data_IF_620917599027
#
_entry.id   IF_620917599027
#
_cell.length_a   1.000
_cell.length_b   1.000
_cell.length_c   1.000
_cell.angle_alpha   90.00
_cell.angle_beta   90.00
_cell.angle_gamma   90.00
#
_symmetry.space_group_name_H-M   'P 1'
#
loop_
_entity.id
_entity.type
_entity.pdbx_description
1 polymer ?
#
# COMPACT_ATOMS: atom_id res chain seq x y z
N UNK A 1 -2.79 -13.07 -5.79
CA UNK A 1 -3.02 -14.35 -6.35
C UNK A 1 -1.67 -15.11 -5.67
N UNK A 2 -1.85 -16.05 -5.47
CA UNK A 2 -0.29 -17.30 -4.97
C UNK A 2 0.38 -17.68 -6.48
N UNK A 3 1.42 -17.15 -6.32
CA UNK A 3 2.61 -17.67 -7.36
C UNK A 3 3.20 -18.40 -6.79
N UNK A 4 4.04 -20.52 -7.55
CA UNK A 4 4.34 -21.28 -6.99
C UNK A 4 5.93 -20.23 -7.82
N UNK A 5 6.78 -20.19 -7.18
CA UNK A 5 8.40 -19.57 -7.82
C UNK A 5 8.65 -20.89 -8.50
N UNK A 6 8.63 -22.07 -8.26
CA UNK A 6 9.62 -23.32 -8.81
C UNK A 6 9.02 -23.67 -9.77
N UNK A 7 7.46 -24.01 -10.01
CA UNK A 7 7.12 -24.15 -11.37
C UNK A 7 6.26 -23.62 -11.78
N UNK A 8 6.27 -22.06 -11.43
CA UNK A 8 5.46 -20.76 -12.20
C UNK A 8 3.89 -20.83 -12.35
N UNK A 9 4.07 -21.59 -11.52
CA UNK A 9 2.20 -21.91 -11.28
C UNK A 9 1.29 -20.68 -10.75
N UNK A 10 0.39 -20.24 -10.99
CA UNK A 10 -0.38 -18.96 -10.50
C UNK A 10 -1.87 -19.87 -10.20
N UNK A 11 -2.20 -19.41 -9.26
CA UNK A 11 -3.68 -19.38 -8.36
C UNK A 11 -4.46 -18.49 -8.04
N UNK A 12 -5.67 -18.15 -8.37
CA UNK A 12 -6.61 -17.27 -7.69
C UNK A 12 -6.47 -17.45 -5.83
N UNK A 13 -6.15 -16.32 -5.37
CA UNK A 13 -6.56 -16.36 -4.10
C UNK A 13 -7.74 -15.72 -3.59
N UNK A 14 -8.60 -16.10 -2.91
CA UNK A 14 -10.05 -15.58 -2.48
C UNK A 14 -9.35 -14.99 -1.00
N UNK A 15 -9.32 -13.49 -0.76
CA UNK A 15 -8.88 -12.85 0.71
C UNK A 15 -10.05 -12.32 1.03
N UNK A 16 -10.31 -12.20 2.20
CA UNK A 16 -11.52 -12.31 3.00
C UNK A 16 -11.66 -10.32 3.18
N UNK A 17 -12.97 -9.75 2.94
CA UNK A 17 -12.80 -8.54 2.42
C UNK A 17 -12.11 -7.75 3.90
N UNK A 18 -11.87 -6.50 3.51
CA UNK A 18 -10.95 -5.85 4.63
C UNK A 18 -12.00 -4.55 5.46
N UNK A 19 -12.35 -4.14 6.51
CA UNK A 19 -12.63 -3.43 6.75
C UNK A 19 -12.00 -1.87 7.11
N UNK A 20 -11.80 -1.31 5.41
CA UNK A 20 -10.89 -0.12 5.77
C UNK A 20 -11.24 0.61 5.09
N UNK A 21 -11.79 2.27 5.04
CA UNK A 21 -11.65 3.43 4.05
C UNK A 21 -10.12 3.50 3.30
N UNK A 22 -10.57 3.71 1.98
CA UNK A 22 -9.44 3.94 1.07
C UNK A 22 -9.47 5.06 0.02
N UNK A 23 -8.74 5.94 0.60
CA UNK A 23 -8.97 7.16 -0.30
C UNK A 23 -7.31 6.72 -1.75
N UNK A 24 -7.70 7.06 -2.69
CA UNK A 24 -7.06 7.04 -3.84
C UNK A 24 -6.46 8.26 -4.73
N UNK A 25 -5.76 9.41 -5.01
CA UNK A 25 -5.75 9.82 -6.13
C UNK A 25 -5.28 9.64 -6.94
N UNK A 26 -5.36 10.24 -7.95
CA UNK A 26 -5.05 10.34 -9.38
C UNK A 26 -3.82 10.19 -9.89
N UNK A 27 -2.97 10.55 -9.00
CA UNK A 27 -1.08 9.81 -8.85
C UNK A 27 -1.17 8.82 -8.54
N UNK A 28 -2.05 7.95 -7.56
CA UNK A 28 -2.08 6.57 -7.12
C UNK A 28 -0.98 7.04 -5.87
N UNK A 29 -1.75 8.30 -4.96
CA UNK A 29 -1.11 8.25 -3.38
C UNK A 29 -2.38 7.30 -2.91
N UNK A 30 -1.93 6.96 -1.51
CA UNK A 30 -3.18 6.38 -1.09
C UNK A 30 -2.87 6.78 0.64
N UNK A 31 -4.85 7.02 1.03
CA UNK A 31 -4.19 7.26 2.82
C UNK A 31 -5.97 5.90 2.75
N UNK A 32 -5.54 4.94 3.71
CA UNK A 32 -6.18 3.98 4.42
C UNK A 32 -6.02 4.35 6.04
N UNK A 33 -7.81 3.85 6.38
CA UNK A 33 -7.90 4.19 7.84
C UNK A 33 -9.00 2.68 7.78
N UNK A 34 -8.28 2.34 9.18
CA UNK A 34 -8.28 0.80 10.08
C UNK A 34 -9.01 0.80 10.88
N UNK A 35 -10.04 0.71 11.82
CA UNK A 35 -10.03 0.54 13.19
C UNK A 35 -8.88 -0.55 13.83
N UNK A 36 -8.07 -0.49 14.76
CA UNK A 36 -7.71 -1.28 15.65
C UNK A 36 -8.04 -2.89 15.78
N UNK A 37 -9.82 -3.16 16.16
CA UNK A 37 -10.16 -4.10 16.80
C UNK A 37 -11.12 -4.04 17.70
N UNK A 38 -9.84 -4.87 19.06
CA UNK A 38 -10.16 -4.42 20.45
C UNK A 38 -10.08 -3.43 21.11
N UNK A 39 -9.36 -2.55 20.43
CA UNK A 39 -8.99 -0.77 21.24
C UNK A 39 -9.79 0.04 20.27
N UNK A 40 -9.74 1.21 21.28
CA UNK A 40 -10.12 2.49 20.39
C UNK A 40 -9.31 2.91 19.86
N UNK A 41 -8.79 2.43 18.67
CA UNK A 41 -7.16 3.34 17.87
C UNK A 41 -7.57 2.96 16.56
N UNK A 42 -7.53 4.30 15.59
CA UNK A 42 -7.56 4.00 14.65
C UNK A 42 -5.77 3.71 13.93
N UNK A 43 -5.99 2.72 13.04
CA UNK A 43 -4.55 2.55 11.89
C UNK A 43 -5.22 3.59 11.06
N UNK A 44 -3.58 4.58 10.64
CA UNK A 44 -2.89 5.10 9.18
C UNK A 44 -2.73 4.62 8.51
N UNK A 45 -2.72 4.37 7.40
CA UNK A 45 -1.22 3.77 6.27
C UNK A 45 -1.24 4.82 5.52
N UNK A 46 -0.42 5.57 5.07
CA UNK A 46 0.07 6.76 4.07
C UNK A 46 0.67 5.70 2.97
N UNK A 47 0.72 5.69 1.81
CA UNK A 47 1.78 5.75 0.33
C UNK A 47 1.27 7.32 -0.28
N UNK A 48 2.64 7.34 -0.30
CA UNK A 48 3.37 8.77 -1.31
C UNK A 48 4.05 7.97 -2.75
N UNK A 49 3.05 7.66 -3.92
CA UNK A 49 3.55 7.93 -5.07
C UNK A 49 4.28 9.05 -6.05
N UNK A 50 6.08 9.10 -6.10
CA UNK A 50 6.72 10.22 -6.84
C UNK A 50 7.69 9.36 -7.76
N UNK A 51 7.46 9.99 -8.88
CA UNK A 51 8.13 9.90 -10.47
C UNK A 51 9.42 10.06 -9.68
N UNK A 52 10.36 9.38 -9.86
CA UNK A 52 11.99 9.87 -9.74
C UNK A 52 12.81 9.47 -10.59
N UNK A 53 13.26 10.28 -11.38
CA UNK A 53 14.22 10.41 -12.87
C UNK A 53 15.82 9.89 -12.34
N UNK A 54 15.95 9.73 -10.79
CA UNK A 54 17.89 8.79 -10.53
C UNK A 54 17.30 8.94 -9.11
N UNK A 55 17.89 8.17 -8.19
CA UNK A 55 18.08 7.73 -7.00
C UNK A 55 18.74 9.02 -5.80
N UNK A 56 19.67 9.88 -6.23
CA UNK A 56 19.79 11.21 -6.07
C UNK A 56 18.50 12.63 -5.67
N UNK A 57 17.68 11.85 -6.49
CA UNK A 57 16.38 13.00 -6.57
C UNK A 57 16.01 12.40 -4.98
N UNK A 58 15.92 11.27 -4.76
CA UNK A 58 14.99 10.78 -3.44
C UNK A 58 15.26 11.70 -1.94
N UNK A 59 16.74 11.37 -2.15
CA UNK A 59 17.83 12.31 -0.72
C UNK A 59 17.31 14.10 -0.60
N UNK A 60 17.13 14.17 -1.88
CA UNK A 60 16.32 15.82 -1.86
C UNK A 60 15.10 15.67 -1.62
N UNK A 61 14.26 15.11 -1.94
CA UNK A 61 12.76 14.86 -0.98
C UNK A 61 12.62 14.83 0.08
N UNK A 62 13.27 13.62 0.84
CA UNK A 62 13.23 13.30 2.28
C UNK A 62 13.66 14.61 2.86
N UNK A 63 14.66 15.52 2.83
CA UNK A 63 15.68 16.21 3.13
C UNK A 63 14.91 17.82 3.40
N UNK A 64 13.78 17.68 2.70
CA UNK A 64 12.98 19.20 2.57
C UNK A 64 12.22 19.30 4.08
#
# INVERSE_FOLDING_TARGET
MKKNLISGDSENIILPKSNVIEFESDDGCKIILRPSGTEPKIKMYISVNEALNNVNEFEKLIKS
#
